data_IF_995068275793
#
_entry.id   IF_995068275793
#
_cell.length_a   1.000
_cell.length_b   1.000
_cell.length_c   1.000
_cell.angle_alpha   90.00
_cell.angle_beta   90.00
_cell.angle_gamma   90.00
#
_symmetry.space_group_name_H-M   'P 1'
#
loop_
_entity.id
_entity.type
_entity.pdbx_description
1 polymer ?
#
# COMPACT_ATOMS: atom_id res chain seq x y z
N UNK A 1 -5.56 0.58 2.82
CA UNK A 1 -6.95 -0.22 1.90
C UNK A 1 -7.59 -1.33 3.17
N UNK A 2 -7.08 -2.02 4.06
CA UNK A 2 -7.67 -2.71 5.21
C UNK A 2 -8.81 -2.00 6.20
N UNK A 3 -7.33 -0.70 6.59
CA UNK A 3 -8.30 0.24 7.31
C UNK A 3 -10.00 0.47 6.83
N UNK A 4 -10.41 0.88 5.48
CA UNK A 4 -11.62 1.07 5.04
C UNK A 4 -12.09 0.01 5.20
N UNK A 5 -11.76 -0.80 4.61
CA UNK A 5 -12.81 -2.35 4.39
C UNK A 5 -13.02 -2.93 6.20
N UNK A 6 -12.20 -3.31 7.25
CA UNK A 6 -12.25 -3.53 8.50
C UNK A 6 -13.14 -2.32 9.26
N UNK A 7 -13.13 -1.36 9.21
CA UNK A 7 -13.83 0.24 9.97
C UNK A 7 -12.84 0.46 10.82
N UNK A 8 -11.63 0.37 10.50
CA UNK A 8 -10.50 0.62 11.58
C UNK A 8 -10.64 2.21 11.88
N UNK A 9 -10.28 2.90 13.28
CA UNK A 9 -9.86 4.12 13.73
C UNK A 9 -9.76 5.29 12.09
N UNK A 10 -9.16 4.82 11.41
CA UNK A 10 -8.15 5.43 10.50
C UNK A 10 -9.25 5.59 9.07
N UNK A 11 -10.26 4.95 9.37
CA UNK A 11 -10.83 5.06 7.80
C UNK A 11 -11.85 6.02 7.24
N UNK A 12 -12.43 7.09 8.16
CA UNK A 12 -12.50 8.27 7.71
C UNK A 12 -10.95 8.80 7.20
N UNK A 13 -10.13 9.46 7.73
CA UNK A 13 -9.26 10.03 7.01
C UNK A 13 -8.61 9.26 5.76
N UNK A 14 -8.22 8.01 5.95
CA UNK A 14 -8.21 7.55 4.56
C UNK A 14 -8.73 7.64 3.63
N UNK A 15 -10.22 7.74 4.06
CA UNK A 15 -11.29 7.32 2.66
C UNK A 15 -11.48 8.91 2.13
N UNK A 16 -11.34 10.22 3.26
CA UNK A 16 -11.14 11.60 2.69
C UNK A 16 -9.77 12.17 1.95
N UNK A 17 -8.69 11.17 2.53
CA UNK A 17 -7.08 11.39 1.28
C UNK A 17 -7.65 10.58 0.47
N UNK A 18 -8.17 9.79 0.12
CA UNK A 18 -8.53 8.76 -0.94
C UNK A 18 -9.35 9.65 -2.13
N UNK A 19 -10.25 9.97 -1.34
CA UNK A 19 -11.42 11.04 -2.32
C UNK A 19 -10.63 11.84 -2.81
N UNK A 20 -9.64 13.06 -2.20
CA UNK A 20 -9.21 14.21 -2.50
C UNK A 20 -7.66 14.14 -3.46
N UNK A 21 -7.70 12.84 -3.61
CA UNK A 21 -6.57 11.93 -4.53
C UNK A 21 -6.70 12.14 -6.26
N UNK A 22 -6.28 13.00 -6.73
CA UNK A 22 -6.41 13.01 -7.92
C UNK A 22 -6.25 11.71 -8.93
N UNK A 23 -5.61 10.66 -8.89
CA UNK A 23 -5.25 9.28 -9.78
C UNK A 23 -4.94 8.81 -8.77
N UNK A 24 -5.25 7.95 -8.17
CA UNK A 24 -4.92 6.91 -7.00
C UNK A 24 -4.62 6.14 -7.56
N UNK A 25 -3.90 5.01 -7.19
CA UNK A 25 -3.41 3.79 -7.35
C UNK A 25 -2.91 2.35 -6.43
N UNK A 26 -2.83 1.72 -6.72
CA UNK A 26 -2.53 0.63 -5.69
C UNK A 26 -1.55 -0.53 -6.60
N UNK A 27 -0.65 -1.51 -5.87
CA UNK A 27 -0.32 -2.38 -6.64
C UNK A 27 -0.74 -3.78 -6.27
N UNK A 28 -0.40 -4.83 -7.09
CA UNK A 28 -0.61 -6.38 -7.00
C UNK A 28 -0.24 -6.50 -5.58
N UNK A 29 1.41 -6.18 -5.16
CA UNK A 29 2.01 -6.69 -3.68
C UNK A 29 0.59 -6.00 -2.62
N UNK A 30 0.72 -4.90 -3.05
CA UNK A 30 -0.72 -3.81 -1.99
C UNK A 30 -1.77 -4.77 -1.90
N UNK A 31 -2.77 -5.02 -3.58
CA UNK A 31 -3.57 -5.66 -3.00
C UNK A 31 -3.38 -7.23 -2.28
N UNK A 32 -2.47 -8.03 -2.49
CA UNK A 32 -2.50 -8.99 -2.05
C UNK A 32 -2.31 -9.14 -0.35
N UNK A 33 -1.15 -7.77 0.18
CA UNK A 33 -0.72 -8.19 1.52
C UNK A 33 -2.35 -7.50 2.32
N UNK A 34 -3.26 -7.02 1.63
CA UNK A 34 -4.69 -6.85 2.35
C UNK A 34 -5.46 -7.92 2.03
N UNK A 35 -5.67 -8.69 1.07
CA UNK A 35 -6.39 -9.78 0.71
C UNK A 35 -5.80 -10.92 2.14
N UNK A 36 -4.73 -10.83 2.46
CA UNK A 36 -3.68 -12.01 2.83
C UNK A 36 -4.16 -11.48 4.58
N UNK A 37 -4.46 -10.39 5.12
CA UNK A 37 -4.53 -9.30 6.09
C UNK A 37 -6.16 -9.38 6.05
N UNK A 38 -7.24 -9.41 5.32
CA UNK A 38 -8.62 -10.07 5.30
C UNK A 38 -9.09 -10.70 5.87
N UNK A 39 -8.11 -12.02 5.38
CA UNK A 39 -8.51 -13.47 5.25
C UNK A 39 -8.36 -13.99 6.71
N UNK A 40 -7.56 -13.10 7.67
CA UNK A 40 -7.31 -13.74 9.02
C UNK A 40 -8.47 -14.07 9.97
N UNK A 41 -8.20 -14.75 10.87
CA UNK A 41 -9.57 -15.01 11.98
C UNK A 41 -9.56 -13.44 12.72
N UNK A 42 -9.03 -12.89 12.88
CA UNK A 42 -9.35 -11.68 13.68
C UNK A 42 -10.16 -10.34 12.85
N UNK A 43 -10.27 -10.81 11.16
CA UNK A 43 -10.63 -9.65 10.48
C UNK A 43 -11.64 -10.25 9.66
N UNK A 44 -11.94 -11.01 8.42
CA UNK A 44 -13.12 -10.98 8.06
C UNK A 44 -13.33 -12.28 8.20
N UNK A 45 -12.68 -13.12 8.73
CA UNK A 45 -12.06 -14.82 8.38
C UNK A 45 -12.70 -15.71 7.20
N UNK A 46 -12.71 -15.00 6.13
CA UNK A 46 -13.08 -15.61 4.88
C UNK A 46 -11.84 -16.49 4.04
N UNK A 47 -12.08 -17.54 3.43
CA UNK A 47 -11.01 -17.70 2.69
C UNK A 47 -10.47 -17.17 1.47
N UNK A 48 -8.93 -16.75 1.17
CA UNK A 48 -8.48 -15.64 0.74
C UNK A 48 -9.31 -15.40 -0.85
N UNK A 49 -9.43 -16.25 -1.30
CA UNK A 49 -10.43 -16.75 -2.85
C UNK A 49 -11.81 -16.23 -2.65
N UNK A 50 -12.30 -15.84 -1.63
CA UNK A 50 -13.40 -15.01 -1.76
C UNK A 50 -12.98 -13.28 -1.57
N UNK A 51 -12.00 -12.96 -1.30
CA UNK A 51 -11.78 -11.66 -0.55
C UNK A 51 -11.16 -11.63 -1.92
N UNK A 52 -10.83 -11.39 -3.02
CA UNK A 52 -10.82 -11.50 -4.34
C UNK A 52 -11.92 -10.02 -4.97
N UNK A 53 -13.68 -10.78 -5.33
CA UNK A 53 -14.31 -10.13 -5.63
C UNK A 53 -14.24 -8.88 -4.84
N UNK A 54 -13.92 -8.51 -3.53
CA UNK A 54 -14.39 -7.22 -2.76
C UNK A 54 -12.88 -6.82 -2.92
N UNK A 55 -12.31 -7.21 -3.37
CA UNK A 55 -10.98 -6.12 -3.37
C UNK A 55 -11.43 -5.80 -4.81
N UNK A 56 -11.47 -6.29 -5.69
CA UNK A 56 -11.87 -5.54 -7.59
C UNK A 56 -13.08 -4.47 -7.54
N UNK A 57 -13.89 -4.94 -6.26
CA UNK A 57 -15.29 -3.85 -6.45
C UNK A 57 -15.01 -2.90 -5.51
N UNK A 58 -14.08 -2.72 -4.78
CA UNK A 58 -13.45 -1.76 -3.88
C UNK A 58 -12.86 -0.86 -4.77
N UNK A 59 -11.94 -1.61 -5.52
CA UNK A 59 -10.75 -0.91 -6.04
C UNK A 59 -11.38 -0.14 -7.53
N UNK A 60 -12.76 -0.46 -7.83
CA UNK A 60 -13.35 0.21 -9.39
C UNK A 60 -13.88 1.31 -8.77
N UNK A 61 -14.77 1.11 -7.58
CA UNK A 61 -15.51 1.88 -7.01
C UNK A 61 -14.83 3.17 -6.69
N UNK A 62 -14.05 3.18 -5.73
CA UNK A 62 -13.29 4.14 -5.55
C UNK A 62 -11.98 4.46 -6.45
N UNK A 63 -11.98 4.31 -8.39
CA UNK A 63 -11.08 4.57 -9.14
C UNK A 63 -10.24 4.77 -8.77
N UNK A 64 -10.07 3.47 -8.03
CA UNK A 64 -7.91 2.58 -8.11
C UNK A 64 -7.18 2.65 -9.28
N UNK A 65 -6.21 2.94 -9.80
CA UNK A 65 -5.77 1.97 -10.99
C UNK A 65 -4.59 1.13 -10.31
N UNK A 66 -4.61 -0.17 -11.16
CA UNK A 66 -3.72 -1.25 -10.63
C UNK A 66 -1.94 -0.51 -11.41
N UNK A 67 -0.90 -0.64 -10.61
CA UNK A 67 -0.07 -0.26 -11.69
C UNK A 67 0.94 -0.64 -10.85
N UNK A 68 2.18 -1.22 -11.64
CA UNK A 68 3.34 -1.80 -11.10
C UNK A 68 4.47 -0.99 -12.15
N UNK A 69 5.85 -1.33 -11.63
CA UNK A 69 7.27 -0.52 -12.44
C UNK A 69 6.99 -1.53 -13.49
N UNK A 70 7.12 -0.94 -15.09
CA UNK A 70 7.02 -1.97 -15.72
C UNK A 70 8.24 -2.17 -16.14
N UNK A 71 9.59 -2.24 -15.54
CA UNK A 71 10.56 -2.40 -15.93
C UNK A 71 11.25 -3.12 -14.58
N UNK A 72 11.29 -4.58 -14.38
CA UNK A 72 12.26 -5.24 -13.42
C UNK A 72 13.19 -5.02 -12.98
N UNK A 73 14.12 -4.48 -13.79
CA UNK A 73 15.36 -3.76 -13.40
C UNK A 73 15.73 -2.74 -12.60
N UNK A 74 14.53 -1.55 -13.06
CA UNK A 74 14.07 -0.23 -11.98
C UNK A 74 13.26 -0.66 -10.80
N UNK A 75 12.83 -1.77 -10.68
CA UNK A 75 12.48 -1.95 -9.39
C UNK A 75 13.09 -2.46 -7.93
N UNK A 76 14.15 -3.38 -8.69
CA UNK A 76 15.13 -3.80 -8.02
C UNK A 76 16.47 -2.93 -7.50
N UNK A 77 16.59 -1.67 -8.54
CA UNK A 77 17.53 -0.94 -8.37
C UNK A 77 16.67 0.16 -7.31
N UNK A 78 15.87 0.21 -7.31
CA UNK A 78 14.65 1.41 -6.28
C UNK A 78 14.59 0.57 -4.89
N UNK A 79 14.14 -0.51 -4.70
CA UNK A 79 13.70 -1.29 -3.65
C UNK A 79 15.18 -1.71 -2.69
N UNK A 80 16.14 -2.29 -3.37
CA UNK A 80 17.49 -2.06 -2.60
C UNK A 80 18.04 -0.79 -2.54
N UNK A 81 18.00 0.22 -2.85
CA UNK A 81 18.21 1.68 -2.73
C UNK A 81 18.08 1.66 -1.01
N UNK A 82 16.36 1.80 -0.95
CA UNK A 82 15.45 1.64 0.08
C UNK A 82 15.93 0.56 1.07
N UNK A 83 16.16 -0.22 0.67
CA UNK A 83 16.66 -0.90 1.72
C UNK A 83 18.24 -0.70 2.60
N UNK A 84 18.94 -0.28 1.67
CA UNK A 84 19.95 -0.15 2.04
C UNK A 84 20.04 1.21 3.25
N UNK A 85 19.17 1.88 2.93
CA UNK A 85 18.83 3.66 3.29
C UNK A 85 17.99 3.44 4.39
N UNK A 86 16.54 2.63 4.81
CA UNK A 86 15.90 2.58 5.75
C UNK A 86 15.28 1.26 6.10
N UNK A 87 16.11 0.57 6.12
CA UNK A 87 15.99 -0.98 6.87
C UNK A 87 16.57 -1.48 8.06
N UNK A 88 17.76 -0.35 8.23
CA UNK A 88 18.07 -0.71 9.43
C UNK A 88 17.69 0.29 10.79
N UNK A 89 17.19 -0.54 11.88
CA UNK A 89 16.80 0.52 13.21
C UNK A 89 15.14 -0.31 13.26
N UNK A 90 14.81 -0.03 14.37
CA UNK A 90 13.80 -0.53 15.07
C UNK A 90 12.89 -0.31 14.20
N UNK A 91 12.45 1.14 13.41
CA UNK A 91 11.41 1.09 12.52
C UNK A 91 11.55 1.31 11.37
N UNK A 92 12.61 0.32 11.26
CA UNK A 92 13.06 0.01 9.56
C UNK A 92 12.04 -0.30 8.76
N UNK A 93 12.34 -0.02 7.30
CA UNK A 93 11.37 -0.41 6.09
C UNK A 93 11.50 -2.23 6.21
N UNK A 94 10.39 -2.99 6.22
CA UNK A 94 10.27 -4.38 5.83
C UNK A 94 10.49 -4.75 4.29
N UNK A 95 10.27 -6.01 4.14
CA UNK A 95 10.40 -6.36 2.54
C UNK A 95 9.61 -5.75 1.77
N UNK A 96 8.17 -6.06 1.93
CA UNK A 96 7.29 -5.25 0.95
C UNK A 96 7.61 -3.82 0.68
N UNK A 97 7.74 -3.14 1.96
CA UNK A 97 7.92 -1.42 2.33
C UNK A 97 8.96 -1.01 1.19
N UNK A 98 9.94 -1.93 1.12
CA UNK A 98 11.05 -1.63 0.12
C UNK A 98 10.29 -1.41 -0.93
N UNK A 99 9.35 -2.45 -1.64
CA UNK A 99 8.85 -2.16 -2.59
C UNK A 99 7.95 -1.37 -2.74
N UNK A 100 6.53 -1.11 -1.88
CA UNK A 100 6.03 0.35 -2.00
C UNK A 100 6.61 1.74 -2.39
N UNK A 101 8.30 1.48 -1.30
CA UNK A 101 8.53 2.70 -1.61
C UNK A 101 9.50 3.12 -3.40
N UNK A 102 9.82 2.05 -3.78
CA UNK A 102 10.70 1.69 -4.65
C UNK A 102 9.19 2.06 -5.95
N UNK A 103 7.98 1.61 -5.81
CA UNK A 103 7.01 2.17 -6.95
C UNK A 103 6.27 4.03 -6.57
N UNK A 104 6.33 3.98 -5.28
CA UNK A 104 6.08 5.25 -4.82
C UNK A 104 7.03 6.25 -5.78
N UNK A 105 8.43 6.23 -5.33
CA UNK A 105 9.65 7.01 -6.13
C UNK A 105 9.70 6.86 -7.82
N UNK A 106 8.82 5.77 -8.17
CA UNK A 106 9.10 5.32 -9.91
C UNK A 106 8.12 6.67 -10.19
N UNK A 107 6.71 6.37 -9.56
CA UNK A 107 5.50 7.46 -9.97
C UNK A 107 5.67 8.37 -9.39
N UNK A 108 6.09 9.01 -8.47
CA UNK A 108 6.47 10.72 -7.86
C UNK A 108 5.29 10.62 -7.23
N UNK A 109 4.93 9.83 -6.05
CA UNK A 109 3.32 9.42 -5.49
C UNK A 109 3.59 9.45 -4.38
N UNK A 110 2.65 10.57 -3.51
CA UNK A 110 2.39 10.26 -2.30
C UNK A 110 2.15 8.78 -1.93
N UNK A 111 2.71 8.51 -0.81
CA UNK A 111 2.40 7.24 0.15
C UNK A 111 1.22 7.82 1.02
N UNK A 112 -0.26 6.68 0.96
CA UNK A 112 -0.71 6.67 1.82
C UNK A 112 -1.03 5.04 2.81
N UNK A 113 -0.53 6.16 3.92
CA UNK A 113 -0.36 4.68 5.00
C UNK A 113 -0.84 5.23 6.32
N UNK A 114 -1.50 4.03 6.77
CA UNK A 114 -1.92 3.99 8.57
C UNK A 114 -0.88 3.63 9.08
N UNK A 115 0.64 3.40 8.73
CA UNK A 115 1.74 2.98 10.45
C UNK A 115 2.32 4.57 9.80
N UNK A 116 3.58 4.87 10.67
CA UNK A 116 4.63 5.92 9.96
C UNK A 116 6.27 5.33 9.95
N UNK A 117 6.02 4.11 9.35
CA UNK A 117 7.33 3.38 8.55
C UNK A 117 7.76 4.32 7.61
N UNK A 118 7.09 5.31 7.02
CA UNK A 118 7.57 6.14 5.69
C UNK A 118 7.78 7.27 6.35
N UNK A 119 7.68 7.76 7.10
CA UNK A 119 7.48 9.36 7.93
C UNK A 119 9.14 9.62 7.83
N UNK A 120 9.76 8.44 7.75
CA UNK A 120 11.04 8.47 7.76
C UNK A 120 12.28 8.55 6.55
N UNK A 121 11.18 7.99 5.85
CA UNK A 121 12.08 8.26 4.45
C UNK A 121 11.55 9.93 3.69
N UNK A 122 12.53 9.68 2.18
CA UNK A 122 12.25 10.91 1.47
C UNK A 122 10.59 10.99 0.79
N UNK A 123 10.12 9.96 0.92
CA UNK A 123 8.57 10.27 0.19
C UNK A 123 7.54 10.98 0.88
N UNK A 124 6.84 11.58 0.28
CA UNK A 124 5.37 12.63 0.74
C UNK A 124 4.37 11.36 1.36
N UNK A 125 4.47 11.71 2.62
CA UNK A 125 3.19 10.89 3.47
C UNK A 125 2.19 11.55 3.42
N UNK A 126 0.83 11.33 2.90
CA UNK A 126 -0.62 12.06 2.73
C UNK A 126 -1.27 11.59 4.26
N UNK A 127 -1.85 12.89 4.91
CA UNK A 127 -2.19 13.13 6.09
C UNK A 127 -3.38 12.30 6.35
#
# INVERSE_FOLDING_TARGET
MVALLSGEPEAERISAALADAEKPFTTALAVLEVALALSRSDKWNVPIAQVESAMVEIIEQRGIALRDIPIAKTSVRLSIEAAGRYRAGRHGLNLSDCLHYATAKYYRASVLATDDEFRQTDLTVAP
#
